data_IF_464334479744
#
_entry.id   IF_464334479744
#
_cell.length_a   1.000
_cell.length_b   1.000
_cell.length_c   1.000
_cell.angle_alpha   90.00
_cell.angle_beta   90.00
_cell.angle_gamma   90.00
#
_symmetry.space_group_name_H-M   'P 1'
#
loop_
_entity.id
_entity.type
_entity.pdbx_description
1 polymer ?
#
# COMPACT_ATOMS: atom_id res chain seq x y z
N UNK A 1 45.04 61.24 -55.54
CA UNK A 1 44.83 61.16 -53.95
C UNK A 1 44.16 60.21 -54.09
N UNK A 2 44.69 59.05 -53.63
CA UNK A 2 43.61 57.93 -53.56
C UNK A 2 43.02 57.42 -52.58
N UNK A 3 41.64 57.00 -52.46
CA UNK A 3 40.86 56.88 -50.98
C UNK A 3 40.79 55.44 -51.19
N UNK A 4 41.55 54.24 -50.37
CA UNK A 4 41.02 52.88 -50.40
C UNK A 4 40.09 52.71 -49.28
N UNK A 5 38.96 52.32 -50.03
CA UNK A 5 37.89 51.86 -49.21
C UNK A 5 37.69 50.29 -49.25
N UNK A 6 38.70 49.70 -47.60
CA UNK A 6 38.43 48.55 -47.27
C UNK A 6 37.35 47.87 -46.84
N UNK A 7 36.59 46.67 -47.37
CA UNK A 7 35.15 45.67 -47.25
C UNK A 7 35.40 45.25 -46.16
N UNK A 8 34.83 45.40 -45.17
CA UNK A 8 34.91 44.57 -43.80
C UNK A 8 33.89 43.28 -44.45
N UNK A 9 34.45 41.82 -44.95
CA UNK A 9 33.32 40.93 -44.86
C UNK A 9 33.41 40.26 -43.56
N UNK A 10 31.89 40.39 -42.50
CA UNK A 10 31.96 39.46 -40.87
C UNK A 10 31.37 38.44 -41.26
N UNK A 11 32.12 37.05 -41.22
CA UNK A 11 31.56 35.83 -41.43
C UNK A 11 30.88 36.01 -39.72
N UNK A 12 29.02 35.36 -40.25
CA UNK A 12 28.79 35.31 -39.13
C UNK A 12 28.75 33.67 -39.05
N UNK A 13 29.62 33.05 -38.04
CA UNK A 13 29.73 31.48 -37.71
C UNK A 13 28.86 31.07 -36.89
N UNK A 14 27.36 30.45 -37.37
CA UNK A 14 26.62 29.82 -37.23
C UNK A 14 26.75 28.81 -36.39
N UNK A 15 26.77 28.79 -35.14
CA UNK A 15 27.04 28.04 -33.91
C UNK A 15 25.89 26.62 -33.90
N UNK A 16 25.70 25.80 -34.49
CA UNK A 16 24.23 24.68 -34.67
C UNK A 16 25.14 23.80 -33.02
N UNK A 17 24.27 24.39 -32.03
CA UNK A 17 23.69 23.98 -30.67
C UNK A 17 22.78 22.36 -31.10
N UNK A 18 23.96 21.48 -31.43
CA UNK A 18 23.30 20.11 -31.35
C UNK A 18 23.29 19.61 -29.70
N UNK A 19 21.75 19.94 -29.28
CA UNK A 19 20.65 19.95 -28.06
C UNK A 19 21.20 17.88 -28.06
N UNK A 20 22.04 17.62 -27.21
CA UNK A 20 22.63 16.14 -27.15
C UNK A 20 21.34 16.29 -26.10
N UNK A 21 20.07 15.26 -26.71
CA UNK A 21 19.16 14.82 -25.46
C UNK A 21 19.79 13.76 -24.49
N UNK A 22 20.26 14.26 -23.58
CA UNK A 22 20.64 12.85 -22.24
C UNK A 22 19.44 11.40 -22.28
N UNK A 23 19.58 11.13 -23.20
CA UNK A 23 18.32 9.79 -22.92
C UNK A 23 18.48 9.51 -21.39
N UNK A 24 17.84 9.44 -20.46
CA UNK A 24 18.13 8.75 -19.14
C UNK A 24 18.54 7.59 -19.59
N UNK A 25 19.67 6.81 -18.89
CA UNK A 25 19.84 5.87 -19.31
C UNK A 25 19.12 4.97 -18.23
N UNK A 26 17.84 3.79 -19.06
CA UNK A 26 17.42 2.88 -17.73
C UNK A 26 18.47 2.62 -17.14
N UNK A 27 18.55 2.96 -15.21
CA UNK A 27 19.17 2.15 -14.54
C UNK A 27 19.46 0.47 -15.49
N UNK A 28 20.56 0.15 -15.55
CA UNK A 28 20.82 -1.32 -15.72
C UNK A 28 20.98 -2.06 -14.55
N UNK A 29 19.41 -1.88 -13.44
CA UNK A 29 19.28 -2.78 -12.63
C UNK A 29 19.13 -4.07 -12.61
N UNK A 30 19.58 -4.91 -12.16
CA UNK A 30 19.03 -6.48 -12.73
C UNK A 30 18.77 -7.07 -11.22
N UNK A 31 17.56 -7.70 -11.14
CA UNK A 31 16.73 -8.20 -9.97
C UNK A 31 17.88 -8.84 -9.22
N UNK A 32 18.04 -8.43 -7.55
CA UNK A 32 18.98 -9.25 -6.40
C UNK A 32 18.62 -10.62 -6.58
N UNK A 33 19.00 -12.01 -6.37
CA UNK A 33 18.88 -12.94 -5.83
C UNK A 33 19.56 -13.71 -4.70
N UNK A 34 18.82 -14.21 -3.49
CA UNK A 34 19.49 -15.25 -2.85
C UNK A 34 20.42 -16.12 -2.94
N UNK A 35 21.06 -16.82 -1.93
CA UNK A 35 21.95 -17.63 -2.77
C UNK A 35 21.16 -18.97 -2.96
N UNK A 36 20.41 -19.41 -2.74
CA UNK A 36 19.25 -20.06 -3.37
C UNK A 36 18.79 -19.80 -4.83
N UNK A 37 18.93 -18.91 -5.13
CA UNK A 37 18.67 -18.55 -6.57
C UNK A 37 17.27 -17.96 -6.79
N UNK A 38 16.83 -17.11 -5.20
CA UNK A 38 14.93 -16.72 -6.01
C UNK A 38 15.10 -15.10 -5.41
N UNK A 39 14.79 -14.59 -6.21
CA UNK A 39 14.11 -13.31 -5.65
C UNK A 39 14.80 -12.92 -3.89
N UNK A 40 15.66 -11.91 -3.89
CA UNK A 40 16.15 -11.02 -3.11
C UNK A 40 14.74 -10.15 -2.51
N UNK A 41 14.13 -10.68 -1.42
CA UNK A 41 12.85 -9.58 -1.30
C UNK A 41 13.25 -8.58 0.14
N UNK A 42 14.81 -9.63 0.73
CA UNK A 42 15.05 -9.23 2.13
C UNK A 42 15.02 -6.98 2.51
N UNK A 43 14.65 -7.17 3.13
CA UNK A 43 14.90 -5.43 3.75
C UNK A 43 13.66 -5.26 4.42
N UNK A 44 13.98 -3.61 4.84
CA UNK A 44 12.61 -2.81 5.25
C UNK A 44 11.91 -1.99 4.12
N UNK A 45 10.75 -2.43 4.37
CA UNK A 45 9.53 -1.71 3.26
C UNK A 45 8.50 -1.16 3.84
N UNK A 46 8.12 0.22 2.94
CA UNK A 46 7.56 0.83 3.51
C UNK A 46 6.51 1.24 3.00
N UNK A 47 5.28 1.71 3.40
CA UNK A 47 3.45 1.74 2.90
C UNK A 47 3.64 3.05 3.09
N UNK A 48 3.58 4.15 2.17
CA UNK A 48 3.54 5.11 2.31
C UNK A 48 2.96 6.09 1.18
N UNK A 49 2.01 5.09 0.33
CA UNK A 49 1.10 5.53 -0.81
C UNK A 49 0.19 6.41 0.05
N UNK A 50 -0.08 7.41 -0.53
CA UNK A 50 -1.38 8.38 -0.38
C UNK A 50 -2.52 7.41 -1.45
N UNK A 51 -2.58 6.37 -2.25
CA UNK A 51 -3.25 6.37 -2.97
C UNK A 51 -4.47 5.56 -2.15
N UNK A 52 -5.61 6.07 -2.11
CA UNK A 52 -6.74 5.57 -1.52
C UNK A 52 -7.20 4.32 -1.63
N UNK A 53 -8.01 3.24 -0.91
CA UNK A 53 -8.19 2.17 -0.75
C UNK A 53 -9.20 1.97 -1.99
N UNK A 54 -10.27 2.52 -2.01
CA UNK A 54 -10.87 2.94 -2.73
C UNK A 54 -11.16 3.94 -3.92
N UNK A 55 -11.71 4.48 -5.34
CA UNK A 55 -11.25 5.49 -5.95
C UNK A 55 -12.57 6.71 -5.61
N UNK A 56 -11.79 7.68 -5.35
CA UNK A 56 -12.79 8.71 -4.72
C UNK A 56 -13.49 9.07 -6.34
N UNK A 57 -14.86 9.54 -6.14
CA UNK A 57 -15.45 9.48 -7.04
C UNK A 57 -15.22 11.37 -7.90
N UNK A 58 -14.53 11.97 -7.49
CA UNK A 58 -13.64 13.25 -7.63
C UNK A 58 -12.75 12.30 -9.42
N UNK A 59 -12.27 11.34 -9.11
CA UNK A 59 -11.49 10.21 -10.49
C UNK A 59 -12.66 9.75 -11.50
N UNK A 60 -13.39 9.50 -10.99
CA UNK A 60 -14.70 8.41 -11.92
C UNK A 60 -14.19 7.44 -12.34
N UNK A 61 -14.41 7.86 -13.86
CA UNK A 61 -13.74 6.30 -14.11
C UNK A 61 -12.20 6.20 -14.49
N UNK A 62 -11.61 7.05 -14.20
CA UNK A 62 -10.03 7.81 -14.51
C UNK A 62 -9.31 6.62 -13.10
N UNK A 63 -8.67 5.64 -13.91
CA UNK A 63 -7.81 4.92 -13.27
C UNK A 63 -6.22 4.84 -12.90
N UNK A 64 -5.54 5.91 -13.53
CA UNK A 64 -4.08 6.45 -13.53
C UNK A 64 -4.57 8.01 -13.68
N UNK A 65 -3.88 8.97 -12.61
CA UNK A 65 -3.58 10.26 -12.48
C UNK A 65 -2.72 10.61 -13.34
N UNK A 66 -2.90 11.60 -13.84
CA UNK A 66 -1.69 12.27 -15.13
C UNK A 66 -0.57 13.26 -14.36
N UNK A 67 0.20 13.35 -15.43
CA UNK A 67 1.44 14.56 -15.11
C UNK A 67 1.14 15.47 -14.22
N UNK A 68 -0.30 16.19 -15.02
CA UNK A 68 -1.21 17.33 -14.51
C UNK A 68 -1.52 17.24 -12.80
N UNK A 69 -1.84 15.87 -12.68
CA UNK A 69 -2.76 15.70 -11.32
C UNK A 69 -1.33 15.45 -10.17
N UNK A 70 -0.54 14.92 -10.81
CA UNK A 70 0.73 14.51 -9.92
C UNK A 70 1.02 15.74 -9.24
N UNK A 71 1.74 17.05 -10.09
CA UNK A 71 1.83 18.20 -10.11
C UNK A 71 1.18 18.99 -8.85
N UNK A 72 -0.16 18.78 -9.23
CA UNK A 72 -1.24 19.60 -8.48
C UNK A 72 -1.27 18.87 -6.59
N UNK A 73 -1.27 17.81 -6.94
CA UNK A 73 -1.44 16.79 -5.61
C UNK A 73 -0.18 17.02 -5.14
N UNK A 74 1.45 17.27 -5.33
CA UNK A 74 2.74 17.41 -5.02
C UNK A 74 2.30 18.68 -4.29
N UNK A 75 2.23 19.57 -4.66
CA UNK A 75 1.77 21.21 -4.62
C UNK A 75 1.21 21.65 -3.32
N UNK A 76 -0.02 20.67 -3.66
CA UNK A 76 -1.12 20.40 -2.27
C UNK A 76 -0.70 19.60 -1.07
N UNK A 77 0.16 18.81 -1.11
CA UNK A 77 0.77 18.09 -0.29
C UNK A 77 1.42 19.33 0.55
N UNK A 78 2.35 19.71 -0.51
CA UNK A 78 3.40 20.96 0.84
C UNK A 78 2.45 21.79 1.10
N UNK A 79 1.23 22.39 0.75
CA UNK A 79 0.69 23.54 1.07
C UNK A 79 -0.37 22.73 2.62
N UNK A 80 -0.32 21.71 2.43
CA UNK A 80 -1.05 21.22 4.06
C UNK A 80 -0.15 20.50 5.16
N UNK A 81 1.21 20.53 4.52
CA UNK A 81 2.13 20.15 5.19
C UNK A 81 2.81 21.87 5.81
N UNK A 82 3.10 22.67 5.15
CA UNK A 82 3.28 24.34 5.49
C UNK A 82 2.57 25.09 6.51
N UNK A 83 0.88 24.58 6.04
CA UNK A 83 -0.01 24.99 7.19
C UNK A 83 -0.21 24.32 8.51
N UNK A 84 0.88 23.79 8.71
CA UNK A 84 1.17 22.67 10.46
C UNK A 84 -0.12 21.79 10.67
N UNK A 85 -1.14 21.28 9.75
CA UNK A 85 -1.69 20.38 9.88
C UNK A 85 -1.73 19.36 10.38
N UNK A 86 -2.45 18.87 11.28
CA UNK A 86 -2.25 17.08 11.89
C UNK A 86 -1.79 16.38 10.89
N UNK A 87 -1.43 14.95 11.61
CA UNK A 87 -0.45 14.01 10.59
C UNK A 87 -1.83 13.72 9.72
N UNK A 88 -2.00 14.06 8.46
CA UNK A 88 -3.41 13.17 7.71
C UNK A 88 -2.80 11.53 6.86
N UNK A 89 -3.11 10.51 7.68
CA UNK A 89 -2.67 9.24 6.55
C UNK A 89 -3.39 8.90 5.43
N UNK A 90 -2.63 8.01 4.50
CA UNK A 90 -3.25 7.76 3.47
C UNK A 90 -4.24 8.65 2.52
N UNK A 91 -5.45 8.47 2.86
CA UNK A 91 -6.44 8.56 1.74
C UNK A 91 -6.97 10.07 2.31
N UNK A 92 -6.85 10.28 3.61
CA UNK A 92 -7.19 11.33 3.93
C UNK A 92 -6.30 12.73 3.64
N UNK A 93 -5.10 12.14 3.17
CA UNK A 93 -4.23 13.59 2.24
C UNK A 93 -4.79 13.56 1.35
N UNK A 94 -5.34 13.05 0.10
CA UNK A 94 -6.44 12.95 -0.93
C UNK A 94 -7.32 13.95 -1.25
N UNK A 95 -7.88 13.54 -0.05
CA UNK A 95 -9.22 14.16 0.19
C UNK A 95 -9.09 15.18 1.02
N UNK A 96 -8.45 15.77 1.69
CA UNK A 96 -7.78 17.43 1.91
C UNK A 96 -7.22 17.93 0.55
N UNK A 97 -6.25 17.31 -0.58
CA UNK A 97 -6.02 17.86 -1.30
C UNK A 97 -7.12 18.63 -2.05
N UNK A 98 -8.09 17.77 -2.55
CA UNK A 98 -9.03 18.02 -3.57
C UNK A 98 -10.37 19.11 -2.43
N UNK A 99 -10.49 18.90 -1.15
CA UNK A 99 -11.30 19.46 -1.12
C UNK A 99 -11.09 20.52 -0.53
N UNK A 100 -10.19 21.08 -0.62
CA UNK A 100 -9.40 22.40 0.37
C UNK A 100 -9.35 22.76 1.46
N UNK A 101 -10.63 21.69 2.19
CA UNK A 101 -10.62 22.07 3.76
C UNK A 101 -9.15 20.81 4.18
N UNK A 102 -8.44 21.65 4.69
CA UNK A 102 -7.91 21.18 5.92
C UNK A 102 -8.02 20.86 7.79
N UNK A 103 -8.13 19.20 7.28
CA UNK A 103 -8.96 18.75 8.87
C UNK A 103 -7.61 18.65 9.81
N UNK A 104 -7.42 19.46 10.25
CA UNK A 104 -6.45 19.60 11.41
C UNK A 104 -6.80 18.02 12.21
N UNK A 105 -7.30 17.82 12.59
CA UNK A 105 -7.65 16.51 13.63
C UNK A 105 -8.69 15.19 12.76
N UNK A 106 -8.18 14.79 13.05
CA UNK A 106 -8.53 13.14 12.47
C UNK A 106 -8.98 12.51 14.21
N UNK A 107 -10.02 11.89 14.28
CA UNK A 107 -10.43 11.38 15.52
C UNK A 107 -10.38 10.15 15.61
N UNK A 108 -9.70 9.33 14.73
CA UNK A 108 -8.93 7.94 14.04
C UNK A 108 -7.67 7.79 14.68
N UNK A 109 -6.97 8.61 14.53
CA UNK A 109 -5.92 8.58 14.66
C UNK A 109 -5.20 9.62 15.65
N UNK A 110 -5.57 10.87 16.48
CA UNK A 110 -5.62 11.39 17.34
C UNK A 110 -4.68 12.52 16.95
N UNK A 111 -4.03 13.48 17.64
CA UNK A 111 -2.93 14.76 17.24
C UNK A 111 -1.56 13.52 17.22
N UNK A 112 -1.28 13.92 16.00
CA UNK A 112 0.01 13.10 15.41
C UNK A 112 0.86 14.35 14.87
N UNK A 113 1.92 14.86 15.16
CA UNK A 113 2.78 16.13 14.69
C UNK A 113 3.24 15.04 13.65
N UNK A 114 3.29 16.15 12.34
CA UNK A 114 3.90 15.04 10.83
C UNK A 114 4.79 15.01 11.35
N UNK A 115 6.01 15.20 12.17
CA UNK A 115 7.13 14.19 12.51
C UNK A 115 7.04 12.81 12.24
N UNK A 116 6.06 12.38 12.73
CA UNK A 116 5.64 11.02 12.84
C UNK A 116 5.42 10.15 11.58
N UNK A 117 5.42 11.09 11.01
CA UNK A 117 4.67 10.78 9.40
C UNK A 117 5.93 10.39 8.98
N UNK A 118 5.53 9.13 8.28
CA UNK A 118 6.50 8.84 7.04
C UNK A 118 6.58 9.66 5.60
N UNK A 119 7.68 9.78 4.89
CA UNK A 119 7.38 10.60 3.85
C UNK A 119 6.58 9.74 2.96
N UNK A 120 5.46 10.87 1.91
CA UNK A 120 4.60 10.58 1.20
C UNK A 120 4.91 9.81 0.38
N UNK A 121 4.41 9.04 -1.06
CA UNK A 121 4.61 8.79 -2.08
C UNK A 121 3.24 8.41 -3.37
N UNK A 122 3.42 9.07 -3.87
CA UNK A 122 2.55 9.16 -4.46
C UNK A 122 2.96 8.10 -5.77
N UNK A 123 1.72 7.42 -5.97
CA UNK A 123 1.81 6.57 -7.27
C UNK A 123 0.35 6.75 -7.78
N UNK A 124 0.87 6.31 -9.55
CA UNK A 124 -0.23 7.14 -10.12
C UNK A 124 -1.37 6.12 -9.76
N UNK A 125 -1.77 5.21 -9.61
CA UNK A 125 -3.43 4.81 -9.24
C UNK A 125 -4.23 5.22 -8.63
N UNK A 126 -5.54 5.83 -8.86
CA UNK A 126 -6.14 6.30 -8.20
C UNK A 126 -7.27 5.34 -7.06
N UNK A 127 -6.91 4.46 -6.87
CA UNK A 127 -7.17 3.07 -6.33
C UNK A 127 -6.06 2.39 -5.85
N UNK A 128 -6.00 1.42 -4.86
CA UNK A 128 -5.31 0.34 -4.21
C UNK A 128 -6.33 -0.74 -5.25
N UNK A 129 -7.59 -1.04 -4.63
CA UNK A 129 -8.44 -1.73 -5.53
C UNK A 129 -8.44 -1.43 -6.74
N UNK A 130 -7.58 -2.53 -7.73
CA UNK A 130 -7.53 -3.23 -8.96
C UNK A 130 -8.43 -4.46 -9.60
N UNK A 131 -9.49 -5.17 -9.10
CA UNK A 131 -10.50 -5.96 -8.89
C UNK A 131 -11.17 -5.72 -8.04
N UNK A 132 -12.67 -5.36 -8.38
CA UNK A 132 -13.07 -4.92 -9.79
C UNK A 132 -12.65 -3.97 -10.03
N UNK A 133 -12.50 -3.51 -11.87
CA UNK A 133 -12.09 -2.51 -12.30
C UNK A 133 -12.56 -0.69 -12.09
N UNK A 134 -13.93 -0.96 -11.07
CA UNK A 134 -14.30 0.16 -10.79
C UNK A 134 -13.97 0.93 -9.78
N UNK A 135 -12.99 0.32 -9.38
CA UNK A 135 -12.00 0.33 -7.89
C UNK A 135 -12.72 0.15 -6.63
N UNK A 136 -13.74 -0.57 -6.32
CA UNK A 136 -14.22 -0.18 -5.60
C UNK A 136 -14.82 -1.81 -5.14
N UNK A 137 -15.00 -1.81 -3.39
CA UNK A 137 -15.12 -2.83 -3.03
C UNK A 137 -16.43 -3.70 -3.36
N UNK A 138 -16.27 -5.23 -3.60
CA UNK A 138 -17.77 -5.75 -4.09
C UNK A 138 -18.82 -5.28 -2.71
N UNK A 139 -19.92 -5.43 -3.10
CA UNK A 139 -21.28 -5.15 -2.25
C UNK A 139 -20.85 -6.41 -0.90
N UNK A 140 -20.89 -5.99 0.21
CA UNK A 140 -21.54 -6.55 1.17
C UNK A 140 -22.24 -7.60 0.99
N UNK A 141 -22.37 -8.76 1.58
CA UNK A 141 -23.17 -9.77 1.92
C UNK A 141 -24.41 -9.10 2.96
N UNK A 142 -25.35 -9.47 2.96
CA UNK A 142 -26.88 -9.49 3.63
C UNK A 142 -26.17 -9.82 5.20
N UNK A 143 -25.76 -11.22 5.12
CA UNK A 143 -25.02 -10.99 6.49
C UNK A 143 -24.24 -10.62 7.26
N UNK A 144 -23.06 -10.03 6.70
CA UNK A 144 -22.30 -8.95 6.94
C UNK A 144 -23.03 -8.02 6.95
N UNK A 145 -23.80 -7.31 6.48
CA UNK A 145 -24.22 -6.12 6.85
C UNK A 145 -25.17 -6.16 8.19
N UNK A 146 -25.70 -7.33 8.66
CA UNK A 146 -26.48 -7.98 9.49
C UNK A 146 -25.68 -7.72 10.92
N UNK A 147 -24.52 -8.42 11.07
CA UNK A 147 -23.50 -8.45 11.59
C UNK A 147 -22.60 -6.90 12.27
N UNK A 148 -22.66 -6.27 10.88
CA UNK A 148 -22.07 -4.92 11.43
C UNK A 148 -22.62 -4.26 12.19
N UNK A 149 -24.39 -4.57 11.74
CA UNK A 149 -25.32 -3.49 12.96
C UNK A 149 -25.19 -3.97 14.10
N UNK A 150 -25.42 -4.86 14.42
CA UNK A 150 -25.21 -6.01 15.75
C UNK A 150 -23.84 -5.40 16.18
N UNK A 151 -22.57 -5.48 15.93
CA UNK A 151 -21.38 -5.05 15.97
C UNK A 151 -21.47 -3.33 16.14
N UNK A 152 -22.12 -2.85 16.07
CA UNK A 152 -21.89 -1.09 16.28
C UNK A 152 -23.12 -0.91 17.01
N UNK A 153 -24.31 -1.47 17.30
CA UNK A 153 -24.90 -1.51 18.69
C UNK A 153 -24.03 -1.91 19.68
N UNK A 154 -23.17 -2.85 19.74
CA UNK A 154 -22.99 -3.60 20.82
C UNK A 154 -21.73 -2.76 21.14
N UNK A 155 -21.01 -1.72 20.50
CA UNK A 155 -20.30 -0.45 20.85
C UNK A 155 -21.20 0.62 21.14
N UNK A 156 -22.10 0.85 20.80
CA UNK A 156 -22.61 2.11 21.15
C UNK A 156 -23.27 1.66 22.69
N UNK A 157 -23.69 0.68 23.06
CA UNK A 157 -24.51 0.44 24.24
C UNK A 157 -23.14 -0.14 25.22
N UNK A 158 -22.20 -0.44 24.85
CA UNK A 158 -21.22 -0.93 25.60
C UNK A 158 -19.43 -0.78 25.33
N UNK A 159 -19.18 0.50 25.59
CA UNK A 159 -18.21 0.89 24.71
C UNK A 159 -16.86 0.32 25.68
N UNK A 160 -17.07 0.16 27.06
CA UNK A 160 -16.03 -0.52 27.31
C UNK A 160 -16.72 -1.01 28.68
N UNK A 161 -17.06 -2.36 28.39
CA UNK A 161 -17.74 -2.67 29.99
C UNK A 161 -16.96 -4.04 29.98
N UNK A 162 -16.08 -4.18 29.35
CA UNK A 162 -15.11 -5.43 29.40
C UNK A 162 -13.77 -4.92 28.60
N UNK A 163 -12.54 -6.04 28.76
CA UNK A 163 -11.86 -5.79 27.57
C UNK A 163 -12.10 -6.47 26.14
N UNK A 164 -12.97 -7.37 26.48
CA UNK A 164 -13.74 -7.74 25.17
C UNK A 164 -14.34 -7.22 23.94
N UNK A 165 -14.56 -5.62 24.54
CA UNK A 165 -15.25 -4.88 24.03
C UNK A 165 -14.54 -3.90 23.67
N UNK A 166 -13.62 -3.87 23.47
CA UNK A 166 -12.38 -3.04 23.13
C UNK A 166 -11.65 -3.73 21.97
N UNK A 167 -11.64 -3.38 20.58
CA UNK A 167 -10.60 -3.99 19.75
C UNK A 167 -9.01 -4.42 19.90
N UNK A 168 -8.49 -5.26 19.15
CA UNK A 168 -7.57 -5.95 19.28
C UNK A 168 -6.76 -4.53 19.51
N UNK A 169 -6.26 -3.65 18.42
CA UNK A 169 -5.54 -2.62 18.02
C UNK A 169 -5.30 -2.08 19.34
N UNK A 170 -6.22 -1.61 20.01
CA UNK A 170 -6.54 -0.53 21.41
C UNK A 170 -6.12 -1.16 22.19
N UNK A 171 -5.85 -2.86 22.25
CA UNK A 171 -5.39 -4.02 22.99
C UNK A 171 -3.82 -3.86 23.26
N UNK A 172 -3.40 -3.43 22.24
CA UNK A 172 -2.22 -3.39 21.69
C UNK A 172 -1.69 -5.26 21.49
N UNK A 173 -2.59 -5.70 20.73
CA UNK A 173 -2.28 -7.49 20.46
C UNK A 173 -2.16 -8.12 19.18
N UNK A 174 -2.83 -6.87 18.23
CA UNK A 174 -2.44 -7.53 16.85
C UNK A 174 -3.11 -6.30 16.37
N UNK A 175 -2.71 -6.03 14.97
CA UNK A 175 -3.91 -4.80 13.87
C UNK A 175 -3.75 -6.21 12.41
N UNK A 176 -4.25 -7.27 13.06
CA UNK A 176 -4.34 -8.29 11.93
C UNK A 176 -2.70 -8.67 10.78
N UNK A 177 -2.72 -9.45 10.22
CA UNK A 177 -2.07 -9.78 8.90
C UNK A 177 -2.55 -10.27 7.66
N UNK A 178 -2.32 -9.37 6.29
CA UNK A 178 -1.34 -8.24 6.65
C UNK A 178 -1.96 -7.12 7.16
N UNK A 179 -1.34 -5.99 7.22
CA UNK A 179 -1.63 -4.97 7.94
C UNK A 179 -1.57 -3.82 6.70
N UNK A 180 -2.35 -3.68 5.89
CA UNK A 180 -2.25 -2.96 4.36
C UNK A 180 -2.26 -1.26 4.50
N UNK A 181 -2.54 -1.19 6.28
CA UNK A 181 -2.37 1.08 6.52
C UNK A 181 -0.81 1.16 5.92
N UNK A 182 -1.01 2.39 5.57
CA UNK A 182 -0.47 3.39 5.05
C UNK A 182 0.11 4.68 6.32
N UNK A 183 1.20 5.42 5.64
CA UNK A 183 2.03 6.80 6.53
C UNK A 183 2.39 6.15 8.34
N UNK A 184 1.95 5.82 8.86
CA UNK A 184 2.36 5.22 10.71
C UNK A 184 2.61 4.13 10.76
N UNK A 185 3.51 3.94 11.11
CA UNK A 185 4.09 2.22 11.96
C UNK A 185 3.95 1.11 10.42
N UNK A 186 4.25 1.55 9.29
CA UNK A 186 3.56 0.97 7.99
C UNK A 186 4.86 0.46 7.76
N UNK A 187 5.91 -0.07 8.08
CA UNK A 187 6.90 -0.49 7.45
C UNK A 187 6.85 -1.87 8.19
N UNK A 188 7.04 -2.93 6.55
CA UNK A 188 7.40 -4.17 6.89
C UNK A 188 9.20 -4.82 6.54
N UNK A 189 9.76 -5.81 7.83
CA UNK A 189 10.69 -6.08 7.38
C UNK A 189 10.99 -7.65 6.64
N UNK A 190 10.92 -8.07 5.64
CA UNK A 190 11.09 -8.88 5.39
C UNK A 190 12.32 -9.77 5.51
N UNK A 191 12.53 -11.20 5.87
CA UNK A 191 13.95 -11.69 6.01
C UNK A 191 13.77 -13.04 5.25
N UNK A 192 14.42 -13.72 4.31
CA UNK A 192 14.21 -14.87 3.62
C UNK A 192 15.72 -15.55 3.84
N UNK A 193 15.00 -17.09 3.95
CA UNK A 193 15.52 -18.35 4.01
C UNK A 193 15.24 -19.24 2.89
N UNK A 194 15.71 -20.18 2.66
CA UNK A 194 15.69 -21.30 1.59
C UNK A 194 14.18 -21.49 1.65
N UNK A 195 13.37 -21.96 3.17
CA UNK A 195 12.43 -22.62 3.18
C UNK A 195 11.59 -21.88 3.98
N UNK A 196 11.80 -20.40 4.13
CA UNK A 196 10.74 -19.94 5.30
C UNK A 196 11.28 -18.64 4.75
N UNK A 197 10.09 -17.62 4.53
CA UNK A 197 9.83 -16.04 4.26
C UNK A 197 9.23 -15.40 6.20
N UNK A 198 9.76 -14.79 6.38
CA UNK A 198 9.22 -14.13 7.67
C UNK A 198 9.43 -12.39 7.11
N UNK A 199 7.34 -11.95 7.37
CA UNK A 199 7.03 -10.92 7.59
C UNK A 199 6.84 -10.36 8.82
N UNK A 200 7.46 -9.03 9.54
CA UNK A 200 7.70 -8.32 10.30
C UNK A 200 6.80 -7.19 10.30
N UNK A 201 5.80 -7.34 10.85
CA UNK A 201 5.20 -5.82 10.53
C UNK A 201 5.01 -5.09 11.90
N UNK A 202 5.72 -3.63 11.67
CA UNK A 202 5.80 -2.46 12.49
C UNK A 202 4.79 -2.59 13.75
N UNK A 203 3.98 -2.37 13.45
CA UNK A 203 2.39 -2.08 14.12
C UNK A 203 2.32 -3.45 14.80
N UNK A 204 2.57 -3.00 16.13
CA UNK A 204 2.35 -4.14 17.08
C UNK A 204 2.97 -5.29 16.86
N UNK A 205 4.33 -5.35 16.58
CA UNK A 205 5.43 -6.03 15.76
C UNK A 205 4.92 -7.84 15.49
N UNK A 206 3.54 -7.86 14.87
CA UNK A 206 3.30 -8.81 14.10
C UNK A 206 4.48 -9.45 13.52
N UNK A 207 4.29 -10.98 13.36
CA UNK A 207 5.20 -11.81 13.00
C UNK A 207 4.72 -12.65 12.07
N UNK A 208 5.18 -12.88 10.71
CA UNK A 208 4.18 -13.74 10.37
C UNK A 208 5.15 -14.59 9.45
N UNK A 209 5.26 -15.69 9.83
CA UNK A 209 6.28 -17.18 9.30
C UNK A 209 5.52 -17.36 8.17
N UNK A 210 6.10 -17.60 7.20
CA UNK A 210 5.57 -18.02 5.82
C UNK A 210 6.90 -18.90 5.39
N UNK A 211 6.27 -20.68 5.66
CA UNK A 211 6.71 -21.53 5.10
C UNK A 211 6.86 -21.75 3.55
N UNK A 212 7.83 -22.03 2.95
CA UNK A 212 7.95 -22.01 1.63
C UNK A 212 7.99 -23.67 0.86
N UNK A 213 6.31 -24.29 1.12
CA UNK A 213 6.38 -25.41 0.91
C UNK A 213 5.39 -25.90 0.18
N UNK A 214 5.14 -27.08 -0.70
CA UNK A 214 4.30 -27.49 -1.41
C UNK A 214 3.60 -28.77 -0.74
N UNK A 215 2.93 -28.44 0.66
CA UNK A 215 2.21 -28.76 1.03
C UNK A 215 0.59 -28.33 1.77
N UNK A 216 -0.50 -29.13 1.80
CA UNK A 216 -2.03 -28.84 2.01
C UNK A 216 -1.60 -28.08 3.33
N UNK A 217 -2.33 -26.94 3.44
CA UNK A 217 -2.90 -26.44 4.62
C UNK A 217 -3.17 -27.20 5.97
N UNK A 218 -3.43 -26.55 7.30
CA UNK A 218 -3.55 -27.34 8.44
C UNK A 218 -5.39 -27.62 8.46
N UNK A 219 -5.51 -28.72 9.13
CA UNK A 219 -6.85 -28.97 9.18
C UNK A 219 -8.11 -27.72 9.08
N UNK A 220 -9.03 -27.89 9.00
CA UNK A 220 -9.91 -26.42 8.68
C UNK A 220 -10.31 -26.58 10.84
N UNK A 221 -9.97 -27.38 11.57
CA UNK A 221 -10.82 -27.54 12.56
C UNK A 221 -9.49 -26.22 13.04
N UNK A 222 -8.10 -25.93 12.98
CA UNK A 222 -7.12 -25.41 13.37
C UNK A 222 -7.43 -23.85 13.16
N UNK A 223 -7.56 -22.64 13.88
CA UNK A 223 -7.57 -22.14 13.73
C UNK A 223 -6.22 -20.34 14.16
N UNK A 224 -6.16 -19.85 13.12
CA UNK A 224 -4.80 -18.97 13.84
C UNK A 224 -5.25 -17.85 13.72
N UNK A 225 -4.59 -16.89 14.70
CA UNK A 225 -4.69 -15.40 14.66
C UNK A 225 -4.37 -14.84 13.44
N UNK A 226 -2.98 -15.15 12.70
CA UNK A 226 -2.85 -14.53 11.36
C UNK A 226 -3.37 -15.31 10.07
N UNK A 227 -3.92 -16.83 10.38
CA UNK A 227 -4.71 -17.74 9.51
C UNK A 227 -3.23 -18.79 9.29
N UNK A 228 -3.29 -19.65 8.14
CA UNK A 228 -2.07 -20.27 8.14
C UNK A 228 -1.77 -20.16 6.92
N UNK A 229 -0.28 -20.09 6.40
CA UNK A 229 0.20 -19.45 5.79
C UNK A 229 0.79 -20.24 4.68
N UNK A 230 1.36 -20.62 3.57
CA UNK A 230 1.93 -21.89 2.62
C UNK A 230 2.51 -20.17 1.74
N UNK A 231 3.64 -20.79 1.40
CA UNK A 231 4.41 -19.62 0.20
C UNK A 231 4.97 -20.72 -1.29
N UNK A 232 5.04 -20.23 -2.12
CA UNK A 232 5.49 -20.74 -3.45
C UNK A 232 6.49 -19.72 -3.90
N UNK A 233 7.32 -20.20 -5.05
CA UNK A 233 7.60 -19.10 -6.22
C UNK A 233 6.81 -19.20 -7.34
N UNK A 234 6.29 -18.63 -7.89
CA UNK A 234 5.98 -18.41 -9.26
C UNK A 234 6.76 -17.40 -10.33
N UNK A 235 8.12 -17.81 -11.10
CA UNK A 235 9.16 -17.23 -11.28
C UNK A 235 10.09 -16.45 -10.59
N UNK A 236 9.42 -14.82 -10.24
CA UNK A 236 10.21 -13.86 -10.17
C UNK A 236 9.39 -13.30 -8.53
N UNK A 237 8.12 -13.69 -8.41
CA UNK A 237 6.71 -13.49 -7.75
C UNK A 237 6.73 -14.57 -6.11
N UNK A 238 6.79 -14.28 -4.83
CA UNK A 238 6.84 -14.65 -3.79
C UNK A 238 4.98 -14.72 -3.96
N UNK A 239 4.40 -16.02 -4.20
CA UNK A 239 3.04 -16.27 -3.70
C UNK A 239 2.79 -16.67 -2.02
N UNK A 240 2.04 -16.34 -1.52
CA UNK A 240 1.18 -16.93 0.04
C UNK A 240 -0.23 -16.76 -0.21
N UNK A 241 -0.41 -18.12 -0.01
CA UNK A 241 -2.20 -18.51 0.14
C UNK A 241 -2.28 -18.57 1.80
N UNK A 242 -2.67 -17.51 2.54
CA UNK A 242 -3.29 -18.02 4.23
C UNK A 242 -5.04 -18.20 3.72
N UNK A 243 -5.35 -19.15 5.00
CA UNK A 243 -6.29 -19.62 5.28
C UNK A 243 -6.79 -20.00 6.92
N UNK A 244 -7.63 -20.60 7.50
CA UNK A 244 -7.71 -20.62 8.70
C UNK A 244 -7.46 -19.66 9.72
N UNK A 245 -8.28 -18.72 9.34
CA UNK A 245 -8.59 -17.75 10.30
C UNK A 245 -9.39 -17.76 11.77
N UNK A 246 -8.61 -17.39 12.45
CA UNK A 246 -9.43 -17.07 13.79
C UNK A 246 -10.40 -16.12 13.71
N UNK A 247 -11.72 -16.49 13.80
CA UNK A 247 -12.58 -15.74 14.83
C UNK A 247 -12.45 -14.69 15.12
N UNK A 248 -11.46 -14.87 16.33
CA UNK A 248 -11.30 -13.82 17.47
C UNK A 248 -10.34 -12.95 16.78
N UNK A 249 -9.79 -13.13 15.57
CA UNK A 249 -8.79 -11.88 15.15
C UNK A 249 -9.02 -11.19 14.41
N UNK A 250 -8.31 -9.92 14.54
CA UNK A 250 -8.72 -8.65 13.48
C UNK A 250 -9.21 -8.70 12.52
N UNK A 251 -9.48 -9.77 11.92
CA UNK A 251 -9.98 -9.92 10.33
C UNK A 251 -11.45 -10.31 10.31
N UNK A 252 -12.05 -10.69 11.96
CA UNK A 252 -13.68 -10.16 12.25
C UNK A 252 -13.91 -11.61 11.99
N UNK A 253 -15.11 -12.04 12.42
CA UNK A 253 -16.30 -13.42 12.70
C UNK A 253 -16.27 -13.18 11.44
N UNK A 254 -16.47 -14.83 10.95
CA UNK A 254 -17.11 -15.44 9.79
C UNK A 254 -15.80 -15.57 8.93
N UNK A 255 -14.90 -15.89 9.69
CA UNK A 255 -14.02 -15.71 8.46
C UNK A 255 -13.17 -17.38 7.62
N UNK A 256 -14.02 -18.16 8.52
CA UNK A 256 -13.83 -19.47 8.80
C UNK A 256 -13.47 -20.27 6.59
N UNK A 257 -13.99 -19.22 6.00
CA UNK A 257 -13.72 -19.48 4.52
C UNK A 257 -13.03 -18.49 3.42
N UNK A 258 -13.02 -17.57 4.59
CA UNK A 258 -11.51 -16.56 4.09
C UNK A 258 -10.10 -17.56 3.54
N UNK A 259 -9.98 -16.68 1.93
CA UNK A 259 -8.62 -17.13 1.69
C UNK A 259 -7.84 -15.82 1.59
N UNK A 260 -6.75 -15.51 1.77
CA UNK A 260 -6.25 -14.62 1.27
C UNK A 260 -4.92 -15.26 0.33
N UNK A 261 -4.94 -14.54 -0.70
CA UNK A 261 -3.70 -14.74 -2.06
C UNK A 261 -2.75 -13.31 -2.00
N UNK A 262 -1.33 -13.76 -1.26
CA UNK A 262 -0.47 -12.06 -1.63
C UNK A 262 0.50 -12.77 -2.81
N UNK A 263 1.08 -11.66 -3.58
CA UNK A 263 1.70 -11.67 -4.60
C UNK A 263 3.15 -10.62 -4.28
N UNK A 264 4.01 -10.69 -3.87
CA UNK A 264 5.33 -9.90 -4.05
C UNK A 264 6.36 -10.38 -4.93
N UNK A 265 6.30 -8.88 -5.66
CA UNK A 265 7.31 -8.86 -6.92
C UNK A 265 8.05 -7.82 -6.71
N UNK A 266 9.57 -7.95 -6.49
CA UNK A 266 10.50 -6.63 -6.83
C UNK A 266 10.31 -6.09 -8.41
N UNK A 267 10.20 -4.90 -8.43
CA UNK A 267 9.99 -4.15 -9.72
C UNK A 267 11.05 -3.60 -9.82
N UNK A 268 11.87 -2.66 -8.87
CA UNK A 268 13.08 -2.35 -8.76
C UNK A 268 13.91 -2.29 -7.53
N UNK A 269 14.83 -1.34 -7.97
CA UNK A 269 15.82 -1.28 -6.32
C UNK A 269 15.26 -1.19 -5.22
N UNK A 270 14.47 -0.24 -5.24
CA UNK A 270 13.57 0.58 -4.31
C UNK A 270 11.97 0.09 -4.14
N UNK A 271 11.35 -0.70 -5.13
CA UNK A 271 10.01 -0.70 -5.10
C UNK A 271 9.72 -2.33 -5.21
N UNK A 272 8.71 -2.61 -4.32
CA UNK A 272 8.13 -3.95 -3.95
C UNK A 272 6.82 -4.23 -4.79
N UNK A 273 6.03 -4.38 -5.83
CA UNK A 273 4.50 -5.18 -5.86
C UNK A 273 4.09 -5.78 -4.92
N UNK A 274 3.16 -5.37 -4.25
CA UNK A 274 2.77 -6.02 -3.50
C UNK A 274 1.15 -5.89 -3.64
N UNK A 275 0.74 -7.49 -4.93
CA UNK A 275 -0.74 -7.71 -4.74
C UNK A 275 -1.53 -8.21 -3.40
N UNK A 276 -2.67 -8.23 -3.20
CA UNK A 276 -3.57 -9.14 -2.24
C UNK A 276 -4.81 -9.08 -2.82
N UNK A 277 -5.19 -10.65 -2.91
CA UNK A 277 -6.78 -10.79 -3.61
C UNK A 277 -7.12 -11.63 -2.03
N UNK A 278 -8.58 -10.99 -1.71
CA UNK A 278 -9.10 -11.63 -0.50
C UNK A 278 -10.51 -12.45 -1.55
N UNK A 279 -10.45 -13.46 -0.85
CA UNK A 279 -11.82 -14.33 -1.18
C UNK A 279 -12.66 -13.91 0.49
N UNK A 280 -13.51 -13.70 0.72
CA UNK A 280 -14.16 -13.57 1.89
C UNK A 280 -15.76 -13.79 1.82
N UNK A 281 -16.06 -14.96 1.57
CA UNK A 281 -17.45 -15.44 0.96
C UNK A 281 -18.56 -14.86 1.86
N UNK A 282 -17.75 -14.72 3.61
CA UNK A 282 -18.85 -14.02 4.41
C UNK A 282 -19.27 -13.06 4.79
N UNK A 283 -18.10 -11.88 3.86
CA UNK A 283 -18.32 -10.57 3.90
C UNK A 283 -18.76 -9.83 2.41
N UNK A 284 -17.93 -10.41 1.36
CA UNK A 284 -18.39 -10.02 0.38
C UNK A 284 -19.23 -10.84 -0.70
N UNK A 285 -19.62 -10.26 -1.88
CA UNK A 285 -20.57 -11.21 -2.84
C UNK A 285 -19.64 -11.52 -3.96
N UNK A 286 -17.88 -10.97 -3.95
CA UNK A 286 -17.56 -11.52 -4.76
C UNK A 286 -15.96 -11.00 -4.05
N UNK A 287 -14.51 -11.89 -4.62
CA UNK A 287 -13.45 -11.64 -3.86
C UNK A 287 -13.03 -10.26 -4.90
N UNK A 288 -11.90 -9.59 -4.01
CA UNK A 288 -11.44 -8.24 -4.77
C UNK A 288 -9.45 -8.71 -4.33
N UNK A 289 -9.17 -7.69 -5.72
CA UNK A 289 -7.60 -7.54 -5.28
C UNK A 289 -7.05 -6.50 -5.12
N UNK A 290 -6.62 -5.69 -4.21
CA UNK A 290 -5.28 -4.29 -4.02
C UNK A 290 -4.34 -4.44 -4.59
N UNK A 291 -3.89 -3.20 -5.22
CA UNK A 291 -2.19 -3.32 -5.68
C UNK A 291 -1.66 -2.33 -4.48
N UNK A 292 -0.71 -2.69 -4.04
CA UNK A 292 0.14 -1.50 -3.41
C UNK A 292 1.88 -1.54 -3.89
N UNK A 293 2.57 -0.51 -4.07
CA UNK A 293 3.85 -0.49 -4.00
C UNK A 293 4.82 -0.12 -2.77
N UNK A 294 5.33 -0.72 -2.42
CA UNK A 294 5.97 -0.39 -1.31
C UNK A 294 7.39 -0.28 -1.98
N UNK A 295 7.93 1.00 -0.83
CA UNK A 295 8.99 1.75 -1.12
C UNK A 295 10.01 1.14 -0.08
N UNK A 296 11.87 1.33 -0.24
CA UNK A 296 12.65 0.90 0.44
C UNK A 296 13.32 2.26 0.87
#
# INVERSE_FOLDING_TARGET
MNCNTTRLYALFSLVLLTGQTMAQSSSDWELPRTVDGHPDLQGVWENNTITPVERPEVFGDKEYLTDEDVVFLQRRILEIEAAGADALFGEGVLQAAFSGEINSYDPSTGNYDSQWMAERTIHRRTSQITDPPDGQYPPRTEAAIARFRVLAQRREDHPADSWTDRPLGERCLSFGAPRLGSGYNSYWQIVQSESTVAIVQEMAHDVRIVPIVEKPHLSDSVKLWHGDSRGWWEGDTLVIETTNYSNASSSGPDTEKKVNVERLTRTGEHALQYQFTSHDPGSYTAPYTREIIFDK
#
